data_IF_835971160077
#
_entry.id   IF_835971160077
#
_cell.length_a   1.000
_cell.length_b   1.000
_cell.length_c   1.000
_cell.angle_alpha   90.00
_cell.angle_beta   90.00
_cell.angle_gamma   90.00
#
_symmetry.space_group_name_H-M   'P 1'
#
loop_
_entity.id
_entity.type
_entity.pdbx_description
1 polymer ?
#
# COMPACT_ATOMS: atom_id res chain seq x y z
N UNK A 1 -21.16 11.16 6.25
CA UNK A 1 -20.93 10.15 5.31
C UNK A 1 -19.77 10.82 4.39
N UNK A 2 -19.64 12.55 3.98
CA UNK A 2 -18.44 12.81 3.24
C UNK A 2 -17.25 12.73 4.11
N UNK A 3 -17.47 12.71 5.05
CA UNK A 3 -16.16 12.31 5.80
C UNK A 3 -15.42 11.04 6.00
N UNK A 4 -16.19 9.71 5.99
CA UNK A 4 -16.17 8.72 6.14
C UNK A 4 -15.18 8.11 4.12
N UNK A 5 -16.22 8.58 3.22
CA UNK A 5 -15.93 8.86 1.69
C UNK A 5 -14.63 9.48 1.47
N UNK A 6 -14.29 10.82 2.03
CA UNK A 6 -13.31 11.21 2.35
C UNK A 6 -11.92 10.72 2.77
N UNK A 7 -12.21 9.95 4.13
CA UNK A 7 -11.26 8.85 4.98
C UNK A 7 -11.11 7.32 3.44
N UNK A 8 -11.97 7.14 2.92
CA UNK A 8 -11.89 6.47 2.14
C UNK A 8 -11.20 6.08 1.23
N UNK A 9 -11.09 7.61 -0.03
CA UNK A 9 -10.05 8.03 -0.86
C UNK A 9 -8.62 8.30 -0.70
N UNK A 10 -8.45 8.63 1.12
CA UNK A 10 -7.21 9.15 1.31
C UNK A 10 -6.63 7.40 1.34
N UNK A 11 -7.47 6.61 1.63
CA UNK A 11 -6.39 5.33 1.66
C UNK A 11 -6.55 4.87 0.26
N UNK A 12 -7.09 5.52 -0.65
CA UNK A 12 -6.95 4.84 -2.02
C UNK A 12 -5.44 4.98 -2.61
N UNK A 13 -5.45 6.68 -1.93
CA UNK A 13 -4.32 7.22 -2.54
C UNK A 13 -3.41 6.82 -1.86
N UNK A 14 -2.80 6.49 -0.26
CA UNK A 14 -2.09 5.85 0.04
C UNK A 14 -1.76 4.60 -0.13
N UNK A 15 -2.58 3.80 -0.74
CA UNK A 15 -2.34 2.57 -1.83
C UNK A 15 -2.01 2.44 -2.83
N UNK A 16 -2.50 3.96 -3.68
CA UNK A 16 -1.50 3.73 -5.16
C UNK A 16 0.05 4.33 -4.78
N UNK A 17 0.01 5.18 -3.87
CA UNK A 17 1.80 5.25 -3.76
C UNK A 17 2.60 4.65 -3.14
N UNK A 18 1.82 3.02 -2.16
CA UNK A 18 2.65 2.08 -1.70
C UNK A 18 2.98 1.21 -3.23
N UNK A 19 2.15 1.14 -3.99
CA UNK A 19 2.64 0.67 -5.11
C UNK A 19 3.58 1.24 -6.17
N UNK A 20 3.35 2.54 -6.02
CA UNK A 20 4.56 3.76 -7.09
C UNK A 20 5.69 3.77 -6.17
N UNK A 21 5.91 3.58 -4.77
CA UNK A 21 6.93 3.62 -4.31
C UNK A 21 7.51 2.23 -4.53
N UNK A 22 6.91 0.60 -4.63
CA UNK A 22 7.54 -0.77 -5.00
C UNK A 22 8.02 0.04 -6.61
N UNK A 23 7.16 -0.35 -7.23
CA UNK A 23 7.54 0.29 -8.58
C UNK A 23 8.70 0.99 -8.64
N UNK A 24 9.09 2.24 -8.13
CA UNK A 24 10.19 3.01 -8.51
C UNK A 24 11.27 2.60 -7.84
N UNK A 25 11.28 1.59 -6.84
CA UNK A 25 12.19 0.65 -6.19
C UNK A 25 13.13 -0.93 -7.14
N UNK A 26 12.06 -0.63 -7.93
CA UNK A 26 12.37 -2.06 -8.71
C UNK A 26 12.54 -2.21 -10.35
N UNK A 27 11.70 -1.13 -10.53
CA UNK A 27 11.75 -0.94 -12.25
C UNK A 27 13.30 -0.63 -12.68
N UNK A 28 13.36 -0.91 -13.48
CA UNK A 28 14.35 -0.76 -15.16
C UNK A 28 15.63 -1.21 -14.40
N UNK A 29 15.84 -2.31 -13.27
CA UNK A 29 17.25 -2.90 -13.19
C UNK A 29 17.45 -4.51 -13.42
N UNK A 30 18.50 -4.21 -13.90
CA UNK A 30 19.34 -5.93 -14.27
C UNK A 30 18.81 -7.16 -13.36
N UNK A 31 18.22 -8.13 -13.55
CA UNK A 31 17.97 -9.19 -13.20
C UNK A 31 18.90 -9.50 -11.90
N UNK A 32 20.19 -9.73 -11.60
CA UNK A 32 20.77 -9.30 -9.96
C UNK A 32 20.57 -8.01 -8.94
N UNK A 33 20.60 -7.41 -10.13
CA UNK A 33 19.85 -6.00 -8.80
C UNK A 33 18.76 -5.89 -8.35
N UNK A 34 17.54 -6.49 -9.02
CA UNK A 34 16.03 -6.82 -9.11
C UNK A 34 16.30 -7.62 -7.94
N UNK A 35 17.13 -8.85 -7.89
CA UNK A 35 17.14 -9.84 -6.47
C UNK A 35 17.82 -9.61 -5.40
N UNK A 36 18.50 -8.65 -5.29
CA UNK A 36 18.93 -7.93 -4.45
C UNK A 36 17.81 -6.75 -3.86
N UNK A 37 17.01 -5.97 -4.25
CA UNK A 37 16.19 -5.21 -3.88
C UNK A 37 14.58 -5.52 -3.83
N UNK A 38 14.31 -6.43 -4.83
CA UNK A 38 12.82 -6.80 -4.26
C UNK A 38 12.52 -7.41 -2.99
N UNK A 39 13.01 -8.44 -2.43
CA UNK A 39 12.56 -8.41 -0.79
C UNK A 39 12.40 -7.80 -0.05
N UNK A 40 13.02 -6.58 -0.17
CA UNK A 40 13.04 -5.28 1.29
C UNK A 40 11.75 -4.69 0.19
N UNK A 41 11.73 -4.50 -1.03
CA UNK A 41 10.45 -3.25 -1.49
C UNK A 41 9.40 -4.11 -1.62
N UNK A 42 9.44 -5.71 -1.39
CA UNK A 42 7.92 -6.37 -1.39
C UNK A 42 7.95 -6.27 0.11
N UNK A 43 8.53 -6.75 1.45
CA UNK A 43 8.53 -6.48 2.50
C UNK A 43 7.66 -5.44 3.09
N UNK A 44 8.43 -4.06 2.36
CA UNK A 44 7.42 -2.56 2.43
C UNK A 44 6.65 -2.48 2.14
N UNK A 45 6.23 -2.98 1.30
CA UNK A 45 5.13 -3.48 0.33
C UNK A 45 4.02 -3.44 0.92
N UNK A 46 3.89 -4.96 1.02
CA UNK A 46 3.45 -5.92 2.16
C UNK A 46 2.94 -5.19 3.29
N UNK A 47 3.87 -4.28 4.56
CA UNK A 47 3.53 -3.96 5.93
C UNK A 47 2.27 -2.65 4.92
N UNK A 48 2.72 -1.60 4.01
CA UNK A 48 2.06 -0.76 3.82
C UNK A 48 0.24 -1.18 3.41
N UNK A 49 0.33 -1.87 3.06
CA UNK A 49 -0.72 -2.63 2.28
C UNK A 49 -1.79 -3.25 3.17
N UNK A 50 -1.15 -4.12 4.22
CA UNK A 50 -2.18 -4.37 5.64
C UNK A 50 -2.50 -3.36 6.65
N UNK A 51 -1.33 -2.00 6.60
CA UNK A 51 -1.52 -0.76 7.40
C UNK A 51 -3.59 -0.43 6.78
N UNK A 52 -2.95 -0.01 5.72
CA UNK A 52 -4.37 0.31 4.65
C UNK A 52 -5.21 -0.43 5.05
N UNK A 53 -4.98 -2.00 4.98
CA UNK A 53 -6.28 -2.77 5.08
C UNK A 53 -6.78 -2.73 6.28
N UNK A 54 -6.09 -2.72 7.73
CA UNK A 54 -6.39 -2.51 8.55
C UNK A 54 -7.03 -1.45 9.07
N UNK A 55 -7.06 -0.06 8.72
CA UNK A 55 -7.51 1.62 8.53
C UNK A 55 -8.97 0.84 7.60
N UNK A 56 -8.83 0.59 7.05
CA UNK A 56 -10.29 0.39 5.80
C UNK A 56 -11.05 -0.51 7.07
N UNK A 57 -10.42 -1.14 7.47
CA UNK A 57 -11.61 -2.42 8.54
C UNK A 57 -12.17 -1.97 9.79
N UNK A 58 -11.51 -0.46 9.90
CA UNK A 58 -12.00 0.18 11.06
C UNK A 58 -13.22 1.23 10.44
N UNK A 59 -13.23 1.65 9.24
CA UNK A 59 -13.82 2.23 8.62
C UNK A 59 -15.19 1.51 8.31
N UNK A 60 -15.22 0.23 8.67
CA UNK A 60 -16.67 -0.44 8.20
C UNK A 60 -17.08 -0.12 9.88
N UNK A 61 -19.21 -0.05 9.42
CA UNK A 61 -19.82 -0.17 11.30
C UNK A 61 -19.12 -1.60 11.41
N UNK A 62 -19.07 -1.47 12.48
CA UNK A 62 -19.21 -3.17 13.25
C UNK A 62 -21.16 -3.29 12.83
N UNK A 63 -21.17 -4.67 12.22
CA UNK A 63 -22.60 -4.70 12.10
C UNK A 63 -23.61 -5.22 13.33
N UNK A 64 -24.50 -4.32 13.36
CA UNK A 64 -25.48 -4.00 14.51
C UNK A 64 -26.46 -5.36 14.39
#
# INVERSE_FOLDING_TARGET
MAEKELAEELLQIEEADAWFEYLEATRGHSETRYQELEPWAWARLTQRLRAVGARRARLKPAAA
#
